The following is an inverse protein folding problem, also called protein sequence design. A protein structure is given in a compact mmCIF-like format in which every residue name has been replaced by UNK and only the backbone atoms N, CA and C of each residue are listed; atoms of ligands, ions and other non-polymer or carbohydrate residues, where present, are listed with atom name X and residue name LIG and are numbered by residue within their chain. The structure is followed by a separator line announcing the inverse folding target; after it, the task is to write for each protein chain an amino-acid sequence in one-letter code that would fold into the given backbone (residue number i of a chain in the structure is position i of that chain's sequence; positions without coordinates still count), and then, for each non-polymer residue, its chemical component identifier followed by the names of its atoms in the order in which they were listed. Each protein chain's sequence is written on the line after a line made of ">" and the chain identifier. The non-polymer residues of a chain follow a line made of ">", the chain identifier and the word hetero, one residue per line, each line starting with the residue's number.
data_IF_532463884579
#
_entry.id   IF_532463884579
#
_cell.length_a   1.000
_cell.length_b   1.000
_cell.length_c   1.000
_cell.angle_alpha   90.00
_cell.angle_beta   90.00
_cell.angle_gamma   90.00
#
_symmetry.space_group_name_H-M   'P 1'
#
loop_
_entity.id
_entity.type
_entity.pdbx_description
1 polymer ?
#
# COMPACT_ATOMS: atom_id res chain seq x y z
N UNK A 1 -22.84 5.25 5.72
CA UNK A 1 -23.50 4.41 6.50
C UNK A 1 -24.82 4.80 6.69
N UNK A 2 -24.82 6.10 7.78
CA UNK A 2 -26.12 6.63 8.11
C UNK A 2 -27.24 7.10 6.91
N UNK A 3 -26.87 7.11 5.51
CA UNK A 3 -27.52 7.42 4.98
C UNK A 3 -27.88 6.37 4.10
N UNK A 4 -28.03 5.09 3.99
CA UNK A 4 -28.19 3.99 3.63
C UNK A 4 -29.48 3.46 4.28
N UNK A 5 -29.43 3.62 5.81
CA UNK A 5 -29.80 3.14 7.40
C UNK A 5 -31.32 3.48 6.87
N UNK A 6 -31.72 4.26 6.31
CA UNK A 6 -33.18 4.80 6.46
C UNK A 6 -34.23 3.81 5.22
N UNK A 7 -32.82 3.26 4.62
CA UNK A 7 -34.10 2.70 3.08
C UNK A 7 -33.75 1.21 3.53
N UNK A 8 -32.78 0.15 4.46
CA UNK A 8 -33.21 -0.19 4.79
C UNK A 8 -34.12 -1.02 6.13
N UNK A 9 -35.37 -1.97 5.85
CA UNK A 9 -35.91 -2.25 6.82
C UNK A 9 -35.35 -3.19 7.89
N UNK A 10 -34.41 -3.87 7.93
CA UNK A 10 -33.60 -3.74 9.17
C UNK A 10 -32.31 -3.55 9.10
N UNK A 11 -31.45 -2.49 9.29
CA UNK A 11 -30.34 -2.36 8.71
C UNK A 11 -28.97 -3.24 9.61
N UNK A 12 -29.43 -3.79 10.89
CA UNK A 12 -28.46 -4.83 11.31
C UNK A 12 -28.97 -6.52 10.79
N UNK A 13 -29.78 -6.70 9.86
CA UNK A 13 -29.62 -8.07 9.04
C UNK A 13 -28.88 -8.05 8.54
N UNK A 14 -28.38 -9.61 8.51
CA UNK A 14 -27.07 -10.09 7.40
C UNK A 14 -27.54 -9.45 5.92
N UNK A 15 -28.49 -9.41 5.41
CA UNK A 15 -28.80 -8.74 3.63
C UNK A 15 -28.06 -7.32 3.56
N UNK A 16 -28.97 -6.22 4.47
CA UNK A 16 -28.52 -4.84 4.12
C UNK A 16 -27.13 -5.17 4.73
N UNK A 17 -26.40 -5.79 5.91
CA UNK A 17 -24.92 -5.54 5.75
C UNK A 17 -24.31 -6.44 4.34
N UNK A 18 -24.75 -6.69 3.68
CA UNK A 18 -23.82 -7.48 2.56
C UNK A 18 -24.16 -6.74 1.34
N UNK A 19 -25.09 -5.91 0.97
CA UNK A 19 -25.63 -4.83 0.54
C UNK A 19 -25.07 -3.77 0.27
N UNK A 20 -25.06 -3.53 1.70
CA UNK A 20 -23.83 -2.29 2.03
C UNK A 20 -22.39 -2.38 1.62
N UNK A 21 -22.03 -3.47 2.17
CA UNK A 21 -20.47 -3.73 1.28
C UNK A 21 -20.11 -4.07 0.34
N UNK A 22 -21.15 -4.64 -1.00
CA UNK A 22 -21.00 -4.80 -2.04
C UNK A 22 -21.30 -3.21 -2.46
N UNK A 23 -21.93 -2.58 -2.13
CA UNK A 23 -21.89 -1.15 -2.54
C UNK A 23 -20.73 -0.08 -2.65
N UNK A 24 -19.87 -0.59 -1.23
CA UNK A 24 -18.94 0.13 -1.20
C UNK A 24 -17.95 -0.42 -1.68
N UNK A 25 -17.41 -1.85 -2.05
CA UNK A 25 -16.65 -2.74 -2.67
C UNK A 25 -16.82 -2.28 -3.93
N UNK A 26 -17.94 -2.28 -4.75
CA UNK A 26 -18.05 -2.37 -5.85
C UNK A 26 -18.11 -0.93 -6.57
N UNK A 27 -18.82 0.18 -5.95
CA UNK A 27 -18.88 1.55 -6.74
C UNK A 27 -17.61 2.21 -5.98
N UNK A 28 -17.01 2.69 -4.76
CA UNK A 28 -15.71 2.88 -4.72
C UNK A 28 -14.65 2.32 -5.50
N UNK A 29 -15.07 0.88 -5.80
CA UNK A 29 -13.56 0.27 -6.24
C UNK A 29 -13.39 0.31 -8.08
N UNK A 30 -14.67 0.40 -8.40
CA UNK A 30 -14.96 0.23 -10.19
C UNK A 30 -14.21 1.87 -11.09
N UNK A 31 -14.37 2.73 -10.37
CA UNK A 31 -13.74 3.96 -10.94
C UNK A 31 -11.71 3.46 -10.75
N UNK A 32 -11.48 3.30 -9.97
CA UNK A 32 -10.32 3.01 -10.04
C UNK A 32 -9.57 1.43 -10.53
N UNK A 33 -10.29 0.96 -10.53
CA UNK A 33 -10.05 -0.67 -11.73
C UNK A 33 -10.07 0.26 -12.83
N UNK A 34 -10.81 1.00 -13.30
CA UNK A 34 -11.12 1.03 -14.90
C UNK A 34 -9.62 2.50 -15.20
N UNK A 35 -9.49 3.23 -14.13
CA UNK A 35 -8.27 4.03 -14.25
C UNK A 35 -6.77 3.23 -14.46
N UNK A 36 -6.88 2.43 -13.25
CA UNK A 36 -5.41 1.09 -13.67
C UNK A 36 -5.55 0.79 -14.88
N UNK A 37 -6.63 0.51 -15.49
CA UNK A 37 -6.44 -0.26 -16.67
C UNK A 37 -6.05 0.77 -17.70
N UNK A 38 -6.67 1.66 -17.73
CA UNK A 38 -6.36 2.77 -18.65
C UNK A 38 -4.89 3.10 -18.66
N UNK A 39 -4.35 3.10 -17.14
CA UNK A 39 -2.76 3.41 -17.32
C UNK A 39 -1.91 2.41 -18.16
N UNK A 40 -2.10 1.35 -17.66
CA UNK A 40 -1.68 -0.16 -17.82
C UNK A 40 -1.73 -0.95 -19.64
N UNK A 41 -2.58 0.08 -20.16
CA UNK A 41 -2.53 0.10 -21.51
C UNK A 41 -1.98 1.24 -22.53
N UNK A 42 -2.43 2.51 -21.69
CA UNK A 42 -2.17 3.67 -22.70
C UNK A 42 -0.63 4.26 -21.86
N UNK A 43 0.23 3.90 -20.67
CA UNK A 43 0.93 4.24 -20.19
C UNK A 43 2.48 3.94 -21.10
N UNK A 44 3.51 4.85 -21.57
CA UNK A 44 4.35 4.06 -22.11
C UNK A 44 5.43 3.96 -21.23
N UNK A 45 5.73 2.58 -21.31
CA UNK A 45 6.88 2.11 -20.51
C UNK A 45 7.73 3.06 -20.54
N UNK A 46 8.14 2.96 -19.22
CA UNK A 46 10.13 3.91 -19.00
C UNK A 46 10.43 2.85 -17.64
N UNK A 47 11.40 1.62 -18.11
CA UNK A 47 11.50 1.02 -17.14
C UNK A 47 12.79 1.50 -16.21
N UNK A 48 13.07 2.97 -16.63
CA UNK A 48 14.58 3.50 -15.97
C UNK A 48 13.58 4.96 -15.46
N UNK A 49 12.88 5.13 -15.75
CA UNK A 49 12.22 6.40 -14.78
C UNK A 49 11.63 5.82 -13.35
N UNK A 50 11.87 6.81 -12.12
CA UNK A 50 11.72 6.60 -11.43
C UNK A 50 10.33 6.43 -11.18
N UNK A 51 9.62 7.34 -11.40
CA UNK A 51 8.31 7.37 -11.29
C UNK A 51 7.29 6.28 -12.11
N UNK A 52 7.88 6.05 -13.15
CA UNK A 52 7.38 4.48 -13.98
C UNK A 52 7.36 3.61 -12.66
N UNK A 53 8.66 2.90 -12.38
CA UNK A 53 9.02 2.16 -11.18
C UNK A 53 7.78 2.34 -9.73
N UNK A 54 8.24 3.44 -9.78
CA UNK A 54 6.91 3.86 -8.21
C UNK A 54 5.57 3.07 -8.51
N UNK A 55 5.34 4.51 -9.74
CA UNK A 55 3.35 4.15 -9.69
C UNK A 55 3.40 2.54 -10.57
N UNK A 56 4.50 1.76 -10.82
CA UNK A 56 4.12 -0.07 -11.15
C UNK A 56 4.11 -0.83 -9.76
N UNK A 57 5.05 -0.31 -9.01
CA UNK A 57 4.78 -0.72 -7.62
C UNK A 57 4.06 -0.65 -6.59
N UNK A 58 3.50 0.84 -7.02
CA UNK A 58 2.19 1.03 -5.91
C UNK A 58 0.99 0.90 -6.57
N UNK A 59 0.89 0.50 -7.86
CA UNK A 59 -0.30 -0.27 -8.46
C UNK A 59 -0.53 -1.83 -7.80
N UNK A 60 0.80 -2.34 -8.23
CA UNK A 60 0.66 -3.47 -7.64
C UNK A 60 0.45 -3.62 -6.10
N UNK A 61 1.33 -3.03 -5.04
CA UNK A 61 0.69 -3.43 -3.65
C UNK A 61 -0.72 -2.68 -3.49
N UNK A 62 -1.41 -1.79 -4.18
CA UNK A 62 -2.78 -1.34 -3.92
C UNK A 62 -3.41 -2.45 -4.00
N UNK A 63 -2.54 -3.20 -5.48
CA UNK A 63 -4.49 -4.81 -5.87
C UNK A 63 -3.90 -5.73 -5.11
N UNK A 64 -2.90 -5.65 -4.35
CA UNK A 64 -2.69 -6.73 -3.42
C UNK A 64 -3.44 -6.04 -1.84
N UNK A 65 -3.15 -5.13 -2.10
CA UNK A 65 -3.74 -5.00 -0.23
C UNK A 65 -5.75 -5.07 -0.78
N UNK A 66 -6.20 -4.34 -1.99
CA UNK A 66 -7.52 -4.66 -2.70
C UNK A 66 -8.14 -6.22 -2.21
N UNK A 67 -6.81 -7.19 -2.70
CA UNK A 67 -7.10 -8.60 -3.24
C UNK A 67 -7.11 -9.19 -1.62
N UNK A 68 -6.65 -8.67 -0.42
CA UNK A 68 -6.71 -8.36 0.91
C UNK A 68 -8.03 -8.38 1.28
N UNK A 69 -8.72 -7.62 0.81
CA UNK A 69 -10.05 -6.72 1.45
C UNK A 69 -11.16 -7.70 0.82
N UNK A 70 -10.63 -8.03 -0.31
CA UNK A 70 -12.02 -8.43 -1.35
C UNK A 70 -11.82 -10.30 -0.72
N UNK A 71 -10.99 -10.84 0.06
CA UNK A 71 -10.81 -12.32 0.37
C UNK A 71 -11.49 -12.51 1.35
N UNK A 72 -11.87 -11.32 2.60
CA UNK A 72 -12.54 -11.36 3.71
C UNK A 72 -11.97 -11.26 4.77
N UNK A 73 -12.25 -10.72 6.16
CA UNK A 73 -11.13 -10.83 6.91
C UNK A 73 -12.03 -10.58 8.47
N UNK A 74 -11.75 -11.43 9.20
CA UNK A 74 -12.34 -10.57 10.62
C UNK A 74 -11.68 -9.59 11.04
N UNK A 75 -11.92 -9.47 12.59
CA UNK A 75 -11.08 -8.30 13.65
C UNK A 75 -9.61 -8.95 14.04
N UNK A 76 -8.83 -8.70 13.08
CA UNK A 76 -7.48 -9.36 12.80
C UNK A 76 -6.21 -8.60 11.96
N UNK A 77 -4.95 -8.80 11.99
CA UNK A 77 -3.83 -8.36 11.42
C UNK A 77 -4.11 -8.47 9.77
N UNK A 78 -5.27 -9.02 9.01
CA UNK A 78 -5.22 -8.97 7.91
C UNK A 78 -6.04 -7.41 7.36
N UNK A 79 -6.97 -7.18 8.51
CA UNK A 79 -7.49 -5.68 8.69
C UNK A 79 -6.08 -4.23 8.03
N UNK A 80 -5.27 -4.28 9.34
CA UNK A 80 -4.04 -3.68 8.95
C UNK A 80 -3.69 -3.81 7.56
N UNK A 81 -3.16 -5.27 7.24
CA UNK A 81 -2.65 -5.49 5.97
C UNK A 81 -3.17 -4.85 4.77
N UNK A 82 -4.35 -5.06 4.47
CA UNK A 82 -5.41 -4.14 3.91
C UNK A 82 -5.00 -2.76 3.58
N UNK A 83 -5.37 -1.92 4.73
CA UNK A 83 -4.74 -0.44 4.70
C UNK A 83 -3.68 -0.29 4.95
N UNK A 84 -2.72 -0.86 5.02
CA UNK A 84 -1.32 -0.56 4.49
C UNK A 84 -0.80 -0.64 3.21
N UNK A 85 -1.44 -1.73 2.49
CA UNK A 85 -1.89 -2.01 1.45
C UNK A 85 -2.44 -0.99 0.35
N UNK A 86 -2.93 0.18 0.78
CA UNK A 86 -3.90 0.99 0.18
C UNK A 86 -3.20 2.25 0.40
N UNK A 87 -2.53 2.48 1.77
CA UNK A 87 -1.96 3.84 1.99
C UNK A 87 -0.42 3.68 1.92
N UNK A 88 0.32 2.85 1.60
CA UNK A 88 1.56 2.69 1.24
C UNK A 88 1.73 2.91 -0.21
N UNK A 89 0.93 2.24 -1.08
CA UNK A 89 0.51 2.23 -2.02
C UNK A 89 0.50 4.15 -2.86
N UNK A 90 -0.35 4.75 -1.92
CA UNK A 90 -0.70 5.90 -2.03
C UNK A 90 0.56 6.90 -1.89
N UNK A 91 1.32 6.55 -0.78
CA UNK A 91 2.45 7.26 -0.41
C UNK A 91 3.99 6.76 -1.58
N UNK A 92 3.96 5.75 -2.08
CA UNK A 92 4.85 4.76 -2.92
C UNK A 92 4.46 6.16 -4.27
N UNK A 93 3.29 6.20 -4.57
CA UNK A 93 3.15 6.96 -6.08
C UNK A 93 3.25 8.62 -6.00
N UNK A 94 2.86 9.11 -4.64
CA UNK A 94 3.17 10.18 -4.41
C UNK A 94 4.87 10.50 -4.40
N UNK A 95 5.79 9.74 -3.85
CA UNK A 95 7.05 9.72 -3.76
C UNK A 95 7.97 9.33 -5.36
N UNK A 96 7.05 8.72 -6.62
CA UNK A 96 7.23 8.91 -7.64
C UNK A 96 6.96 10.00 -8.39
N UNK A 97 6.07 10.54 -8.31
CA UNK A 97 5.34 12.05 -8.53
C UNK A 97 6.09 12.97 -7.95
N UNK A 98 6.54 13.19 -6.98
CA UNK A 98 7.62 14.04 -6.36
C UNK A 98 8.67 13.65 -6.91
N UNK A 99 9.66 12.77 -7.55
CA UNK A 99 10.73 12.68 -8.38
C UNK A 99 10.33 13.14 -9.90
N UNK A 100 9.20 12.86 -10.60
CA UNK A 100 8.64 13.75 -12.07
C UNK A 100 8.96 15.20 -11.91
N UNK A 101 8.17 16.08 -10.65
CA UNK A 101 8.31 17.29 -10.76
C UNK A 101 9.03 17.69 -10.53
N UNK A 102 10.13 17.30 -9.58
CA UNK A 102 11.78 17.73 -9.34
C UNK A 102 12.57 17.92 -10.99
N UNK A 103 12.26 16.89 -11.63
CA UNK A 103 13.15 17.24 -13.14
C UNK A 103 12.46 18.02 -13.60
N UNK A 104 11.11 17.98 -13.83
CA UNK A 104 10.18 19.12 -14.36
C UNK A 104 10.73 20.48 -13.91
N UNK A 105 10.63 21.00 -13.01
CA UNK A 105 11.46 22.20 -12.71
C UNK A 105 12.86 22.41 -12.61
N UNK A 106 13.58 21.52 -11.87
CA UNK A 106 14.97 21.57 -11.75
C UNK A 106 15.78 20.80 -12.76
N UNK A 107 15.04 20.37 -14.36
CA UNK A 107 15.91 19.78 -15.25
C UNK A 107 16.28 18.56 -14.85
N UNK A 108 17.07 18.09 -13.44
CA UNK A 108 17.41 16.66 -13.30
C UNK A 108 17.05 16.64 -12.10
N UNK A 109 17.22 15.11 -11.68
CA UNK A 109 17.38 14.56 -10.18
C UNK A 109 18.66 13.99 -10.58
N UNK A 110 19.76 14.87 -9.28
CA UNK A 110 21.03 14.01 -9.20
C UNK A 110 20.90 12.71 -9.27
N UNK A 111 21.67 11.65 -9.55
CA UNK A 111 21.75 10.51 -9.43
C UNK A 111 20.45 9.71 -9.38
N UNK A 112 19.81 9.92 -10.53
CA UNK A 112 18.49 9.10 -10.90
C UNK A 112 18.51 7.37 -10.46
N UNK A 113 19.38 6.51 -10.30
CA UNK A 113 20.13 5.88 -10.15
C UNK A 113 19.42 4.76 -8.28
N UNK A 114 19.95 6.15 -7.44
CA UNK A 114 19.99 5.87 -6.19
C UNK A 114 18.40 6.34 -6.04
N UNK A 115 17.66 7.35 -6.87
CA UNK A 115 16.09 7.25 -6.40
C UNK A 115 15.48 6.15 -6.47
N UNK A 116 15.35 5.24 -8.10
CA UNK A 116 14.96 3.90 -8.15
C UNK A 116 15.45 2.72 -7.39
N UNK A 117 16.20 3.24 -6.28
CA UNK A 117 16.93 2.06 -5.39
C UNK A 117 16.27 2.50 -4.35
N UNK A 118 15.96 3.60 -3.97
CA UNK A 118 15.15 4.12 -3.20
C UNK A 118 13.48 3.63 -3.00
N UNK A 119 12.57 3.98 -4.36
CA UNK A 119 11.44 3.39 -4.77
C UNK A 119 11.37 2.25 -4.40
N UNK A 120 11.96 1.48 -4.75
CA UNK A 120 12.19 -0.34 -5.07
C UNK A 120 12.58 -0.88 -3.61
N UNK A 121 13.47 -0.20 -2.60
CA UNK A 121 13.45 -0.44 -1.28
C UNK A 121 12.46 -0.78 -0.41
N UNK A 122 11.52 1.04 -0.74
CA UNK A 122 10.25 1.39 0.40
C UNK A 122 8.88 -0.06 -0.38
N UNK A 123 8.98 0.35 -1.68
CA UNK A 123 8.00 -0.89 -2.12
C UNK A 123 8.15 -2.24 -1.71
N UNK A 124 9.49 -2.74 -2.35
CA UNK A 124 9.77 -4.54 -1.35
C UNK A 124 9.35 -4.30 0.09
N UNK A 125 9.64 -3.33 0.89
CA UNK A 125 9.79 -3.81 2.55
C UNK A 125 8.28 -3.33 2.75
N UNK A 126 7.08 -2.38 2.31
CA UNK A 126 5.93 -2.21 2.55
C UNK A 126 5.25 -3.68 1.84
N UNK A 127 5.94 -4.68 0.56
CA UNK A 127 5.25 -5.44 0.55
C UNK A 127 5.10 -6.67 1.34
N UNK A 128 6.49 -7.17 2.15
CA UNK A 128 7.19 -8.04 2.87
C UNK A 128 6.45 -7.32 4.18
N UNK A 129 6.08 -6.27 4.80
CA UNK A 129 5.03 -6.00 5.75
C UNK A 129 3.98 -6.11 5.34
N UNK A 130 3.16 -5.73 4.16
CA UNK A 130 1.87 -6.61 4.47
C UNK A 130 1.66 -7.97 4.29
N UNK A 131 2.28 -8.29 3.64
CA UNK A 131 2.66 -10.59 3.71
C UNK A 131 2.90 -10.61 4.97
N UNK A 132 3.74 -10.24 5.75
CA UNK A 132 3.29 -10.84 7.11
C UNK A 132 2.44 -10.49 8.24
N UNK A 133 1.82 -9.17 7.88
CA UNK A 133 0.64 -8.82 8.58
C UNK A 133 -0.28 -10.15 7.94
N UNK A 134 -0.76 -10.19 7.18
CA UNK A 134 -2.14 -11.11 5.84
C UNK A 134 -1.23 -12.58 6.39
N UNK A 135 -0.36 -13.08 6.74
CA UNK A 135 0.64 -14.17 7.00
C UNK A 135 -0.19 -14.17 8.81
N UNK A 136 0.12 -13.40 9.22
CA UNK A 136 -0.37 -13.72 11.03
C UNK A 136 -1.64 -13.54 11.36
N UNK A 137 -2.61 -12.70 10.40
CA UNK A 137 -3.88 -12.30 10.49
C UNK A 137 -4.70 -13.85 10.14
N UNK A 138 -4.13 -14.25 9.06
CA UNK A 138 -4.75 -15.85 8.56
C UNK A 138 -4.49 -16.73 9.77
N UNK A 139 -3.38 -16.59 10.69
CA UNK A 139 -3.14 -17.47 11.90
C UNK A 139 -3.99 -17.00 12.81
N UNK A 140 -4.27 -15.90 13.08
CA UNK A 140 -5.92 -15.70 14.40
C UNK A 140 -4.99 -14.21 15.27
N UNK A 141 -3.47 -14.03 14.33
CA UNK A 141 -2.71 -12.89 15.23
C UNK A 141 -4.42 -11.97 15.34
N UNK A 142 -4.32 -10.94 16.37
CA UNK A 142 -4.89 -10.00 16.53
C UNK A 142 -4.87 -8.76 16.27
N UNK A 143 -5.96 -7.86 16.30
CA UNK A 143 -5.23 -6.60 15.87
C UNK A 143 -5.65 -5.70 17.13
N UNK A 144 -4.91 -4.31 17.28
CA UNK A 144 -4.89 -3.98 18.63
C UNK A 144 -4.54 -4.33 19.43
N UNK A 145 -3.87 -5.27 19.96
CA UNK A 145 -3.70 -6.17 20.99
C UNK A 145 -2.26 -5.85 21.70
N UNK A 146 -1.95 -5.49 22.84
CA UNK A 146 -0.17 -5.58 23.39
C UNK A 146 -0.46 -6.97 23.60
N UNK A 147 1.22 -6.84 23.93
CA UNK A 147 1.48 -8.00 24.27
C UNK A 147 2.20 -9.28 23.36
N UNK A 148 2.88 -10.18 23.40
CA UNK A 148 3.41 -11.11 22.49
C UNK A 148 2.93 -12.12 22.75
N UNK A 149 1.60 -12.62 22.93
CA UNK A 149 1.33 -13.59 22.90
C UNK A 149 0.92 -14.64 22.22
N UNK A 150 0.27 -14.23 21.08
CA UNK A 150 0.14 -14.79 20.11
C UNK A 150 1.32 -14.80 18.84
N UNK A 151 2.67 -14.38 19.38
CA UNK A 151 3.70 -14.69 19.45
C UNK A 151 4.55 -16.09 20.03
N UNK A 152 3.79 -16.44 20.59
CA UNK A 152 4.26 -17.68 21.23
C UNK A 152 4.19 -19.17 20.03
N UNK A 153 3.20 -18.95 19.15
CA UNK A 153 3.16 -19.40 17.99
C UNK A 153 4.47 -19.38 17.23
N UNK A 154 5.27 -20.71 16.83
CA UNK A 154 6.82 -20.23 15.95
C UNK A 154 5.95 -19.79 14.53
N UNK A 155 5.34 -20.39 14.10
CA UNK A 155 4.58 -19.84 12.58
C UNK A 155 4.83 -18.22 12.53
N UNK A 156 3.25 -17.58 13.56
CA UNK A 156 2.95 -16.55 13.46
C UNK A 156 4.39 -15.66 13.78
N UNK A 157 5.02 -15.97 14.80
CA UNK A 157 6.24 -15.22 14.70
C UNK A 157 6.95 -15.41 13.63
N UNK A 158 6.96 -16.22 13.08
CA UNK A 158 8.49 -15.73 11.74
C UNK A 158 7.21 -15.18 10.42
N UNK A 159 5.62 -14.89 10.72
CA UNK A 159 5.46 -14.06 9.97
C UNK A 159 5.50 -12.22 10.29
N UNK A 160 5.58 -12.39 11.62
CA UNK A 160 5.85 -11.13 12.18
C UNK A 160 6.98 -11.27 11.99
N UNK A 161 7.89 -11.39 11.79
CA UNK A 161 9.60 -11.67 11.84
C UNK A 161 9.76 -10.56 9.96
N UNK A 162 9.23 -11.83 9.40
CA UNK A 162 9.17 -10.62 7.72
C UNK A 162 7.91 -9.73 7.73
N UNK A 163 7.18 -9.23 8.64
CA UNK A 163 6.93 -7.66 9.08
C UNK A 163 7.74 -6.89 9.02
N UNK A 164 8.63 -7.25 10.02
CA UNK A 164 9.59 -6.57 11.08
C UNK A 164 10.79 -6.39 9.66
N UNK A 165 11.14 -6.85 9.34
CA UNK A 165 12.22 -6.41 8.08
C UNK A 165 12.03 -6.04 7.39
N UNK A 166 10.05 -6.07 6.60
CA UNK A 166 10.21 -5.00 6.03
C UNK A 166 9.64 -3.91 6.49
N UNK A 167 8.93 -3.70 7.57
CA UNK A 167 9.43 -2.36 8.15
C UNK A 167 10.75 -1.78 7.86
N UNK A 168 11.85 -2.40 8.49
CA UNK A 168 12.92 -1.73 8.14
C UNK A 168 13.42 -0.97 6.90
N UNK A 169 12.64 -2.02 6.32
CA UNK A 169 13.39 -1.49 4.37
C UNK A 169 12.47 -0.19 4.53
N UNK A 170 11.12 -0.54 4.96
CA UNK A 170 10.52 0.74 4.13
C UNK A 170 10.98 2.09 5.12
N UNK A 171 11.18 1.88 6.46
CA UNK A 171 12.12 3.07 7.30
C UNK A 171 13.24 3.09 6.36
N UNK A 172 13.97 2.57 5.74
CA UNK A 172 15.34 3.02 5.50
C UNK A 172 14.81 3.72 4.01
N UNK A 173 13.88 3.06 3.31
CA UNK A 173 13.49 3.60 2.05
C UNK A 173 13.35 5.35 2.28
N UNK A 174 12.36 5.20 3.14
CA UNK A 174 11.54 6.55 3.46
C UNK A 174 12.49 7.60 3.92
N UNK A 175 13.50 7.17 4.60
CA UNK A 175 14.47 8.17 5.18
C UNK A 175 15.66 8.51 3.95
N UNK A 176 15.65 7.63 3.17
CA UNK A 176 16.42 7.40 2.05
C UNK A 176 15.34 8.35 0.88
N UNK A 177 14.38 8.51 0.84
CA UNK A 177 13.73 9.47 -0.06
C UNK A 177 13.68 11.05 0.43
N UNK A 178 13.53 11.13 1.68
CA UNK A 178 13.21 12.41 1.98
C UNK A 178 15.27 13.06 2.25
N UNK A 179 15.58 12.32 2.33
CA UNK A 179 17.26 12.60 2.19
C UNK A 179 17.92 13.23 0.57
N UNK A 180 17.30 12.42 -0.58
CA UNK A 180 17.42 12.45 -1.49
C UNK A 180 16.34 13.77 -2.37
N UNK A 181 15.41 13.89 -1.75
CA UNK A 181 14.47 14.93 -2.57
C UNK A 181 14.98 16.34 -1.87
N UNK A 182 15.40 16.40 -0.69
CA UNK A 182 15.94 17.34 -0.38
C UNK A 182 17.08 17.76 -0.21
N UNK A 183 18.24 17.04 -0.56
CA UNK A 183 19.58 17.46 -1.23
C UNK A 183 19.29 18.01 -2.61
N UNK A 184 18.18 17.38 -3.85
CA UNK A 184 18.09 17.90 -5.38
C UNK A 184 17.34 19.18 -5.05
N UNK A 185 16.35 18.83 -4.10
CA UNK A 185 15.41 20.09 -3.94
C UNK A 185 16.87 21.84 -3.91
N UNK A 186 17.74 21.46 -2.97
CA UNK A 186 18.44 22.60 -2.38
C UNK A 186 19.70 22.74 -3.50
N UNK A 187 20.30 22.16 -4.00
CA UNK A 187 21.40 22.24 -4.67
C UNK A 187 21.14 22.45 -6.22
N UNK A 188 21.76 23.73 -6.51
CA UNK A 188 21.44 24.64 -7.59
C UNK A 188 22.18 24.48 -8.52
N UNK A 189 21.10 23.52 -9.61
CA UNK A 189 22.29 22.83 -10.70
C UNK A 189 21.84 24.42 -11.69
#
# INVERSE_FOLDING_TARGET
>A
MLFLTPFFYDPVERASKALSEMIYAIGLGMPIFMHAVNIIISLKRDSKAVAYISLTLSMAIYFFGIAIAYSGFGNDLRVPAHYHGAVTSLTLGLMGLSYHLIKEFKQKVVGEGIARLQAIIYGVGMLLFIIGLFFAGLLGAPRKTYGVGFAASPIVLSALTVMGIGTLLAVAGGVLFVFYTMFSLIRKT
#
